data_IF_607230930804
#
_entry.id   IF_607230930804
#
_cell.length_a   1.000
_cell.length_b   1.000
_cell.length_c   1.000
_cell.angle_alpha   90.00
_cell.angle_beta   90.00
_cell.angle_gamma   90.00
#
_symmetry.space_group_name_H-M   'P 1'
#
loop_
_entity.id
_entity.type
_entity.pdbx_description
1 polymer ?
#
# COMPACT_ATOMS: atom_id res chain seq x y z
N UNK A 1 -4.72 -11.10 21.88
CA UNK A 1 -2.97 -10.34 21.04
C UNK A 1 -2.78 -9.21 21.95
N UNK A 2 -1.51 -8.96 21.67
CA UNK A 2 -1.18 -7.55 22.43
C UNK A 2 -1.59 -6.55 21.37
N UNK A 3 -1.93 -5.67 22.38
CA UNK A 3 -2.19 -4.46 21.75
C UNK A 3 -1.55 -3.36 21.13
N UNK A 4 -1.54 -2.67 20.10
CA UNK A 4 -0.98 -1.86 19.46
C UNK A 4 -1.26 -0.55 20.40
N UNK A 5 0.01 0.05 21.15
CA UNK A 5 0.03 0.83 21.49
C UNK A 5 0.61 2.19 21.12
N UNK A 6 0.25 3.51 21.24
CA UNK A 6 0.96 4.59 20.09
C UNK A 6 0.78 5.63 20.50
N UNK A 7 1.54 6.87 20.70
CA UNK A 7 0.82 8.18 21.12
C UNK A 7 -0.65 8.57 20.51
N UNK A 8 -0.98 8.12 19.45
CA UNK A 8 -2.41 8.34 19.12
C UNK A 8 -3.88 7.53 19.69
N UNK A 9 -3.36 6.45 19.44
CA UNK A 9 -4.12 5.12 20.35
C UNK A 9 -3.76 4.20 20.57
N UNK A 10 -4.28 3.48 21.87
CA UNK A 10 -4.56 1.66 22.01
C UNK A 10 -5.70 1.49 21.18
N UNK A 11 -5.19 0.42 20.26
CA UNK A 11 -5.79 -0.59 19.36
C UNK A 11 -5.90 -2.10 19.23
N UNK A 12 -6.92 -3.12 19.53
CA UNK A 12 -6.64 -4.28 19.13
C UNK A 12 -6.74 -4.70 18.01
N UNK A 13 -5.71 -4.97 16.83
CA UNK A 13 -5.99 -5.30 16.06
C UNK A 13 -5.68 -6.92 15.18
N UNK A 14 -6.64 -7.22 14.48
CA UNK A 14 -6.55 -8.45 13.60
C UNK A 14 -6.08 -8.64 12.08
N UNK A 15 -5.57 -9.47 11.92
CA UNK A 15 -5.23 -9.75 10.56
C UNK A 15 -6.17 -10.71 9.78
N UNK A 16 -5.84 -10.26 7.98
CA UNK A 16 -7.27 -10.77 7.76
C UNK A 16 -6.38 -11.39 6.13
N UNK A 17 -6.89 -12.84 6.15
CA UNK A 17 -7.75 -13.17 6.13
C UNK A 17 -7.70 -13.81 7.93
N UNK A 18 -8.46 -13.58 8.53
CA UNK A 18 -8.68 -14.01 9.78
C UNK A 18 -8.37 -15.84 10.24
N UNK A 19 -7.59 -15.54 11.16
CA UNK A 19 -7.14 -16.95 11.30
C UNK A 19 -7.28 -17.33 13.12
N UNK A 20 -7.75 -18.56 13.10
CA UNK A 20 -7.82 -18.62 14.92
C UNK A 20 -6.71 -18.94 15.21
N UNK A 21 -6.27 -18.81 16.24
CA UNK A 21 -5.11 -18.44 16.65
C UNK A 21 -4.09 -18.11 16.36
N UNK A 22 -4.47 -17.20 15.31
CA UNK A 22 -3.03 -16.40 14.46
C UNK A 22 -1.94 -15.90 15.14
N UNK A 23 -0.54 -16.78 15.35
CA UNK A 23 0.29 -15.95 16.48
C UNK A 23 0.88 -14.63 15.95
N UNK A 24 0.67 -13.79 14.65
CA UNK A 24 1.47 -13.11 14.10
C UNK A 24 0.51 -11.89 14.54
N UNK A 25 1.16 -10.56 14.71
CA UNK A 25 0.52 -9.13 14.51
C UNK A 25 0.00 -8.95 13.58
N UNK A 26 -0.97 -7.79 13.71
CA UNK A 26 -1.56 -6.98 12.57
C UNK A 26 -0.79 -5.69 12.26
N UNK A 27 0.49 -5.28 13.19
CA UNK A 27 1.33 -4.16 12.97
C UNK A 27 2.71 -4.88 13.14
N UNK A 28 3.87 -3.83 13.23
CA UNK A 28 5.05 -4.47 13.25
C UNK A 28 5.56 -2.65 13.79
N UNK A 29 7.27 -3.10 13.96
CA UNK A 29 7.63 -2.11 14.59
C UNK A 29 7.67 -1.02 13.41
N UNK A 30 7.72 -0.48 12.15
CA UNK A 30 7.36 -0.22 11.60
C UNK A 30 6.46 0.98 11.79
N UNK A 31 5.40 0.40 11.72
CA UNK A 31 3.49 0.95 12.30
C UNK A 31 4.01 1.85 13.22
N UNK A 32 5.18 1.65 14.03
CA UNK A 32 5.36 2.03 15.57
C UNK A 32 5.98 3.37 15.67
N UNK A 33 7.05 2.63 14.11
CA UNK A 33 8.00 4.24 14.74
C UNK A 33 7.72 5.04 13.03
N UNK A 34 6.69 4.38 12.87
CA UNK A 34 6.15 5.78 11.40
C UNK A 34 5.08 6.46 12.40
N UNK A 35 4.05 6.45 13.58
CA UNK A 35 3.68 6.96 14.36
C UNK A 35 4.15 7.85 15.14
N UNK A 36 4.92 7.17 16.13
CA UNK A 36 6.06 8.35 16.66
C UNK A 36 6.88 9.06 15.96
N UNK A 37 7.12 9.15 14.86
CA UNK A 37 8.14 10.11 14.15
C UNK A 37 6.86 11.10 13.35
N UNK A 38 5.80 10.90 13.31
CA UNK A 38 4.62 12.22 12.86
C UNK A 38 4.34 12.16 14.21
N UNK A 39 4.26 12.16 15.25
CA UNK A 39 3.86 12.34 16.48
C UNK A 39 4.45 13.53 16.68
N UNK A 40 6.37 13.63 16.53
CA UNK A 40 6.84 14.33 17.23
C UNK A 40 7.07 15.21 16.17
N UNK A 41 6.41 15.11 15.25
CA UNK A 41 6.17 16.80 14.04
C UNK A 41 5.42 17.36 15.13
N UNK A 42 4.58 16.93 15.71
CA UNK A 42 3.35 17.54 16.08
C UNK A 42 2.29 18.54 15.55
N UNK A 43 1.91 17.73 14.34
CA UNK A 43 1.21 17.94 13.64
C UNK A 43 -0.42 18.51 13.90
N UNK A 44 -0.78 19.39 13.48
CA UNK A 44 -2.47 20.63 14.04
C UNK A 44 -3.57 19.16 13.58
N UNK A 45 -4.58 19.08 14.23
CA UNK A 45 -5.82 18.66 14.07
C UNK A 45 -5.96 18.94 12.84
N UNK A 46 -5.75 19.76 11.90
CA UNK A 46 -6.17 19.75 10.27
C UNK A 46 -5.44 19.04 9.53
N UNK A 47 -3.87 18.67 10.05
CA UNK A 47 -3.09 18.29 9.27
C UNK A 47 -4.06 16.87 8.11
N UNK A 48 -3.69 16.78 6.72
CA UNK A 48 -4.38 15.78 5.78
C UNK A 48 -2.87 15.13 5.71
N UNK A 49 -3.58 13.49 6.28
CA UNK A 49 -2.64 12.34 5.65
C UNK A 49 -3.27 11.60 4.97
N UNK A 50 -2.32 11.05 4.19
CA UNK A 50 -2.40 10.26 2.95
C UNK A 50 -1.18 8.73 4.02
N UNK A 51 -2.05 7.33 4.08
CA UNK A 51 -1.50 6.64 4.04
C UNK A 51 -1.31 5.49 3.05
N UNK A 52 -0.30 4.84 2.89
CA UNK A 52 0.06 4.00 1.55
C UNK A 52 0.59 2.60 2.21
N UNK A 53 0.24 1.95 1.46
CA UNK A 53 0.07 0.00 1.79
C UNK A 53 0.46 -0.15 3.49
N UNK A 54 -0.49 0.35 4.30
CA UNK A 54 -1.39 -0.03 5.16
C UNK A 54 -1.66 -1.50 5.29
N UNK A 55 -1.25 -2.46 5.92
CA UNK A 55 -1.41 -3.77 5.59
C UNK A 55 -2.98 -4.69 6.53
N UNK A 56 -2.62 -4.02 7.42
CA UNK A 56 -3.75 -4.38 8.22
C UNK A 56 -4.90 -3.01 9.18
N UNK A 57 -4.31 -1.61 8.62
CA UNK A 57 -5.13 -0.40 9.19
C UNK A 57 -4.55 -0.26 10.66
N UNK A 58 -3.34 -0.57 10.92
CA UNK A 58 -2.70 -0.21 12.29
C UNK A 58 -2.21 1.60 11.95
N UNK A 59 -1.80 2.50 11.20
CA UNK A 59 -1.35 3.56 10.97
C UNK A 59 -2.89 4.41 10.54
N UNK A 60 -3.35 3.75 9.81
CA UNK A 60 -4.60 4.44 9.59
C UNK A 60 -6.28 4.60 10.61
N UNK A 61 -6.03 3.47 11.56
CA UNK A 61 -6.94 3.62 11.96
C UNK A 61 -6.23 4.15 13.50
N UNK A 62 -5.11 3.88 14.02
CA UNK A 62 -4.55 4.89 14.64
C UNK A 62 -4.45 6.33 14.81
N UNK A 63 -4.81 7.26 13.46
CA UNK A 63 -4.72 8.32 13.31
C UNK A 63 -6.15 9.04 13.17
N UNK A 64 -7.13 7.68 13.09
CA UNK A 64 -8.65 7.96 12.77
C UNK A 64 -9.12 9.26 14.03
N UNK A 65 -10.16 9.92 13.65
CA UNK A 65 -10.35 10.98 14.84
C UNK A 65 -9.68 12.10 15.24
N UNK A 66 -8.68 11.90 15.08
CA UNK A 66 -7.25 12.55 15.39
C UNK A 66 -6.48 13.72 13.90
N UNK A 67 -6.64 13.04 13.13
CA UNK A 67 -6.15 13.70 12.03
C UNK A 67 -7.18 13.44 10.93
N UNK A 68 -7.13 14.22 9.85
CA UNK A 68 -8.17 14.21 8.24
C UNK A 68 -7.11 12.96 7.53
N UNK A 69 -7.50 11.84 7.80
CA UNK A 69 -6.83 10.41 7.14
C UNK A 69 -7.40 10.23 6.12
N UNK A 70 -6.21 9.53 4.94
CA UNK A 70 -6.97 8.75 3.82
C UNK A 70 -5.86 7.32 3.47
N UNK A 71 -6.51 6.68 3.63
CA UNK A 71 -5.69 5.15 3.17
C UNK A 71 -6.12 4.95 1.77
N UNK A 72 -4.90 4.80 1.38
CA UNK A 72 -4.75 3.72 0.06
C UNK A 72 -3.91 2.17 0.19
N UNK A 73 -4.21 1.72 -1.08
CA UNK A 73 -3.35 0.56 -1.22
C UNK A 73 -4.08 -0.19 -2.40
N UNK A 74 -3.30 -0.91 -2.75
CA UNK A 74 -3.47 -1.88 -3.86
C UNK A 74 -3.89 -3.20 -3.19
N UNK A 75 -4.45 -3.68 -2.50
CA UNK A 75 -4.36 -4.63 -1.49
C UNK A 75 -6.19 -4.73 -0.84
N UNK A 76 -7.01 -5.64 -1.33
CA UNK A 76 -8.51 -5.45 -0.80
C UNK A 76 -8.51 -6.31 0.41
N UNK A 77 -7.25 -6.99 0.71
CA UNK A 77 -7.55 -8.02 2.14
C UNK A 77 -7.06 -6.80 2.86
N UNK A 78 -6.12 -5.70 2.43
CA UNK A 78 -5.72 -4.63 3.67
C UNK A 78 -7.11 -3.48 3.51
N UNK A 79 -8.02 -3.56 2.74
CA UNK A 79 -9.09 -2.58 2.81
C UNK A 79 -9.76 -3.41 3.82
N UNK A 80 -10.48 -4.58 3.69
CA UNK A 80 -11.26 -5.29 4.27
C UNK A 80 -10.42 -5.79 5.74
N UNK A 81 -9.47 -5.57 6.12
CA UNK A 81 -9.00 -5.46 7.61
C UNK A 81 -9.05 -3.96 8.40
N UNK A 82 -8.74 -3.31 7.29
CA UNK A 82 -9.05 -1.74 8.13
C UNK A 82 -10.51 -1.56 8.56
N UNK A 83 -11.61 -1.86 7.04
CA UNK A 83 -12.84 -1.50 8.16
C UNK A 83 -13.18 -2.72 8.87
N UNK A 84 -12.64 -3.95 9.27
CA UNK A 84 -12.86 -4.97 10.56
C UNK A 84 -12.27 -3.95 11.57
N UNK A 85 -11.36 -3.53 11.69
CA UNK A 85 -10.41 -2.88 12.63
C UNK A 85 -10.54 -1.58 13.51
N UNK A 86 -11.26 -0.68 12.39
CA UNK A 86 -12.17 0.43 12.45
C UNK A 86 -13.29 0.17 13.72
N UNK A 87 -14.35 -0.98 12.94
CA UNK A 87 -15.36 -1.63 13.73
C UNK A 87 -14.88 -2.13 15.18
N UNK A 88 -13.51 -3.17 15.30
CA UNK A 88 -13.44 -3.60 16.37
C UNK A 88 -13.18 -2.77 16.96
N UNK A 89 -12.52 -1.24 17.08
CA UNK A 89 -12.08 -0.30 18.37
C UNK A 89 -13.52 0.99 18.24
N UNK A 90 -14.37 0.58 17.61
CA UNK A 90 -15.84 1.60 17.95
C UNK A 90 -15.57 3.07 17.12
N UNK A 91 -14.67 2.70 15.99
CA UNK A 91 -13.81 3.71 15.05
C UNK A 91 -15.15 3.45 13.96
N UNK A 92 -15.64 5.27 13.99
CA UNK A 92 -16.85 5.29 12.75
C UNK A 92 -15.97 4.53 10.86
N UNK A 93 -17.06 3.55 10.48
CA UNK A 93 -16.33 3.25 9.26
C UNK A 93 -16.21 4.18 8.21
N UNK A 94 -16.70 5.68 8.17
CA UNK A 94 -16.19 6.41 7.50
C UNK A 94 -15.05 7.21 7.66
N UNK A 95 -14.32 6.92 9.32
CA UNK A 95 -13.51 7.89 9.77
C UNK A 95 -12.24 8.04 8.89
N UNK A 96 -12.20 6.58 8.00
CA UNK A 96 -11.04 6.79 6.99
C UNK A 96 -11.11 6.57 5.90
N UNK A 97 -11.60 7.19 4.96
CA UNK A 97 -11.69 6.94 3.50
C UNK A 97 -10.91 6.03 2.90
N UNK A 98 -10.82 5.35 2.30
CA UNK A 98 -10.16 3.86 1.76
C UNK A 98 -9.97 4.34 -0.29
N UNK A 99 -9.07 4.64 -1.03
CA UNK A 99 -8.56 5.52 -2.15
C UNK A 99 -7.92 3.55 -2.86
N UNK A 100 -8.79 3.06 -3.50
CA UNK A 100 -7.53 1.89 -3.77
C UNK A 100 -6.46 2.10 -4.86
N UNK A 101 -5.68 1.81 -5.23
CA UNK A 101 -4.35 2.21 -5.72
C UNK A 101 -4.62 2.68 -7.48
N UNK A 102 -5.59 2.23 -8.23
CA UNK A 102 -5.74 2.29 -9.08
C UNK A 102 -6.87 3.59 -9.62
N UNK A 103 -6.65 4.31 -8.47
CA UNK A 103 -8.09 5.43 -7.67
C UNK A 103 -7.05 6.54 -7.89
N UNK A 104 -7.25 7.74 -8.54
CA UNK A 104 -6.33 8.83 -8.29
C UNK A 104 -7.11 9.95 -6.44
N UNK A 105 -5.38 10.23 -5.69
CA UNK A 105 -6.02 10.65 -4.50
C UNK A 105 -6.70 11.93 -4.75
N UNK A 106 -7.19 12.74 -3.74
CA UNK A 106 -7.47 14.01 -3.59
C UNK A 106 -6.88 14.80 -2.43
N UNK A 107 -5.49 15.78 -3.46
CA UNK A 107 -4.83 15.92 -2.52
C UNK A 107 -5.34 17.71 -1.97
N UNK A 108 -4.55 18.78 -1.89
CA UNK A 108 -2.92 18.25 -1.34
C UNK A 108 -3.10 17.61 0.25
N UNK A 109 -1.97 17.29 0.24
CA UNK A 109 -1.83 16.46 1.92
C UNK A 109 -0.39 17.60 2.25
N UNK A 110 -0.69 17.54 3.64
CA UNK A 110 0.50 17.59 4.24
C UNK A 110 1.65 16.73 4.54
N UNK A 111 0.94 15.40 5.21
CA UNK A 111 1.99 14.46 5.24
C UNK A 111 1.52 13.23 4.64
N UNK A 112 2.56 12.42 4.42
CA UNK A 112 2.37 10.90 3.88
C UNK A 112 3.31 10.00 4.06
N UNK A 113 2.49 8.97 4.81
CA UNK A 113 2.68 8.06 5.53
C UNK A 113 3.05 6.93 4.66
N UNK A 114 4.07 6.16 4.58
CA UNK A 114 4.49 4.59 3.18
C UNK A 114 4.79 3.82 4.23
N UNK A 115 4.25 2.49 4.33
CA UNK A 115 4.88 1.13 4.05
C UNK A 115 5.47 0.93 3.11
N UNK A 116 6.65 0.82 2.95
CA UNK A 116 7.28 0.25 2.11
C UNK A 116 7.50 -1.14 0.97
N UNK A 117 6.87 -0.49 0.00
CA UNK A 117 5.97 -2.04 -0.69
C UNK A 117 6.98 -3.07 -1.41
N UNK A 118 7.12 -4.26 -1.33
CA UNK A 118 7.68 -5.37 -1.33
C UNK A 118 8.57 -4.77 -3.05
N UNK A 119 7.59 -4.27 -4.31
CA UNK A 119 7.83 -4.07 -5.43
C UNK A 119 8.37 -2.81 -5.24
N UNK A 120 10.07 -2.44 -6.37
CA UNK A 120 9.86 -1.11 -5.78
C UNK A 120 9.00 -0.38 -7.26
N UNK A 121 8.38 -0.94 -8.25
CA UNK A 121 7.94 -0.50 -9.44
C UNK A 121 6.49 0.36 -8.52
N UNK A 122 6.09 -0.30 -7.24
CA UNK A 122 5.00 0.30 -6.92
C UNK A 122 4.98 1.46 -5.97
N UNK A 123 6.24 1.14 -5.51
CA UNK A 123 6.54 2.62 -4.53
C UNK A 123 7.15 3.60 -5.78
N UNK A 124 7.75 3.15 -6.99
CA UNK A 124 8.40 4.45 -8.05
C UNK A 124 6.97 5.34 -8.29
N UNK A 125 5.78 4.14 -8.99
CA UNK A 125 4.80 4.74 -9.10
C UNK A 125 3.45 6.02 -8.19
N UNK A 126 3.84 4.99 -6.70
CA UNK A 126 3.28 6.18 -5.87
C UNK A 126 3.90 7.25 -5.58
N UNK A 127 5.27 7.12 -5.47
CA UNK A 127 6.17 8.54 -5.44
C UNK A 127 6.03 9.78 -6.84
N UNK A 128 5.51 9.04 -8.01
CA UNK A 128 5.52 9.61 -8.96
C UNK A 128 3.62 10.42 -8.91
N UNK A 129 3.05 10.09 -8.81
CA UNK A 129 1.55 10.00 -8.54
C UNK A 129 1.55 11.18 -6.93
N UNK A 130 2.17 11.20 -6.50
CA UNK A 130 2.33 11.98 -4.82
C UNK A 130 2.42 13.15 -5.49
N UNK A 131 3.51 13.78 -6.57
CA UNK A 131 3.69 15.21 -7.42
C UNK A 131 2.29 15.69 -7.52
N UNK A 132 2.23 16.86 -7.70
CA UNK A 132 1.27 17.56 -7.62
C UNK A 132 -0.30 16.98 -6.48
N UNK A 133 0.34 16.24 -5.56
CA UNK A 133 -0.93 16.22 -4.71
C UNK A 133 -0.53 16.70 -2.70
N UNK A 134 0.73 17.26 -3.31
CA UNK A 134 1.45 17.21 -1.67
C UNK A 134 0.75 18.97 -1.45
N UNK A 135 0.73 19.38 -0.47
CA UNK A 135 0.95 20.82 0.19
C UNK A 135 2.14 21.32 0.32
N UNK A 136 2.77 22.81 -0.11
CA UNK A 136 4.21 23.09 0.29
C UNK A 136 4.12 22.72 1.78
N UNK A 137 5.48 22.51 1.71
CA UNK A 137 5.78 22.02 2.64
C UNK A 137 6.10 20.75 3.63
N UNK A 138 4.93 19.64 2.94
CA UNK A 138 4.85 18.55 3.06
C UNK A 138 6.11 17.45 3.10
N UNK A 139 5.59 16.56 4.00
CA UNK A 139 6.74 15.85 4.28
C UNK A 139 6.06 13.97 3.61
N UNK A 140 7.14 13.36 2.79
CA UNK A 140 6.95 11.50 2.93
C UNK A 140 7.93 11.19 4.12
N UNK A 141 7.18 10.65 4.73
CA UNK A 141 7.97 9.27 5.62
C UNK A 141 7.49 8.33 5.08
N UNK A 142 8.59 7.47 5.05
CA UNK A 142 8.41 5.81 4.44
C UNK A 142 9.26 4.91 5.54
N UNK A 143 8.69 3.71 5.89
CA UNK A 143 8.87 2.88 6.98
C UNK A 143 8.93 1.53 6.38
N UNK A 144 10.02 0.71 6.99
CA UNK A 144 10.02 -0.61 6.51
C UNK A 144 10.67 -1.14 7.88
N UNK A 145 10.58 -2.66 8.20
CA UNK A 145 11.35 -3.10 8.46
C UNK A 145 12.66 -3.55 8.14
N UNK A 146 14.12 -3.66 8.25
CA UNK A 146 15.23 -3.66 7.93
C UNK A 146 15.50 -4.39 6.15
N UNK A 147 15.10 -5.41 7.24
CA UNK A 147 15.14 -6.62 5.98
C UNK A 147 14.07 -7.19 4.84
N UNK A 148 13.23 -5.84 4.79
CA UNK A 148 12.62 -5.53 3.59
C UNK A 148 12.99 -3.78 3.02
N UNK A 149 14.03 -3.31 3.24
CA UNK A 149 14.92 -2.22 2.61
C UNK A 149 15.48 -2.26 1.56
N UNK A 150 15.14 -1.67 0.84
CA UNK A 150 16.51 -1.75 -0.51
C UNK A 150 17.55 -1.03 -0.50
N UNK A 151 18.58 -1.39 -0.70
CA UNK A 151 19.73 -1.17 -0.25
C UNK A 151 19.93 -0.11 -1.33
N UNK A 152 19.35 0.76 -1.11
CA UNK A 152 19.07 2.19 -1.70
C UNK A 152 20.38 3.02 -1.33
N UNK A 153 21.05 3.50 -1.77
CA UNK A 153 21.70 4.70 -1.34
C UNK A 153 20.91 6.49 -0.68
N UNK A 154 20.22 5.67 0.29
CA UNK A 154 19.22 6.97 0.79
C UNK A 154 19.61 6.85 2.46
N UNK A 155 19.82 7.81 2.73
CA UNK A 155 19.53 8.23 4.03
C UNK A 155 18.27 8.22 5.00
N UNK A 156 18.62 7.31 5.80
CA UNK A 156 17.82 6.84 6.51
C UNK A 156 17.92 7.03 8.14
N UNK A 157 17.15 6.79 9.08
CA UNK A 157 17.40 7.02 10.61
C UNK A 157 18.28 5.82 11.15
N UNK A 158 18.37 6.18 12.27
CA UNK A 158 18.95 4.97 12.95
C UNK A 158 17.83 4.31 13.87
N UNK A 159 18.17 2.61 13.50
CA UNK A 159 17.40 1.81 13.35
C UNK A 159 16.25 1.32 15.03
N UNK A 160 15.22 1.27 15.11
CA UNK A 160 14.42 1.42 16.28
C UNK A 160 14.02 -0.02 16.01
N UNK A 161 14.05 -1.02 16.75
CA UNK A 161 13.75 -2.45 16.77
C UNK A 161 13.45 -3.16 15.33
N UNK A 162 14.43 -3.07 14.72
CA UNK A 162 15.00 -3.31 13.59
C UNK A 162 13.33 -2.85 12.51
N UNK A 163 13.92 -1.50 12.18
CA UNK A 163 13.08 -0.88 11.72
C UNK A 163 13.74 0.86 10.98
N UNK A 164 13.40 1.18 10.48
CA UNK A 164 14.14 2.14 10.03
C UNK A 164 12.83 3.35 8.94
N UNK A 165 13.40 4.51 9.29
CA UNK A 165 12.34 5.68 8.31
C UNK A 165 13.48 6.03 7.37
N UNK A 166 12.89 6.57 6.31
CA UNK A 166 13.08 7.18 5.45
C UNK A 166 12.38 8.88 5.08
N UNK A 167 12.91 9.68 5.40
CA UNK A 167 12.12 11.29 5.01
C UNK A 167 12.80 11.90 3.88
N UNK A 168 11.53 12.51 3.24
CA UNK A 168 11.76 13.07 2.02
C UNK A 168 10.57 14.62 2.55
N UNK A 169 11.21 15.45 2.02
CA UNK A 169 10.62 17.06 1.29
C UNK A 169 10.03 17.23 0.13
N UNK A 170 9.23 17.84 -0.74
CA UNK A 170 9.01 18.48 -1.87
C UNK A 170 10.06 19.26 -2.01
N UNK A 171 10.50 18.39 -3.21
CA UNK A 171 11.48 19.42 -4.10
C UNK A 171 10.82 20.07 -5.06
N UNK A 172 11.21 21.25 -5.81
CA UNK A 172 10.70 21.68 -6.69
C UNK A 172 11.34 21.40 -8.13
N UNK A 173 11.03 20.11 -9.12
CA UNK A 173 11.42 19.71 -9.78
C UNK A 173 9.92 19.17 -10.79
N UNK A 174 10.43 19.14 -12.44
CA UNK A 174 9.55 19.15 -13.10
C UNK A 174 8.96 17.83 -12.66
N UNK A 175 7.51 17.10 -12.81
CA UNK A 175 6.65 16.59 -12.57
C UNK A 175 7.08 14.92 -14.07
N UNK A 176 7.67 13.92 -13.10
CA UNK A 176 8.09 13.23 -13.87
C UNK A 176 6.67 11.80 -14.65
N UNK A 177 6.83 11.58 -15.23
CA UNK A 177 5.75 10.37 -16.11
C UNK A 177 6.32 9.39 -15.72
N UNK A 178 4.98 8.77 -15.45
CA UNK A 178 4.86 7.21 -14.97
C UNK A 178 4.96 6.35 -16.18
N UNK A 179 6.06 5.63 -15.99
CA UNK A 179 6.03 4.37 -17.15
C UNK A 179 5.15 3.24 -16.89
N UNK A 180 4.36 3.33 -16.15
CA UNK A 180 2.67 2.65 -15.99
C UNK A 180 1.50 3.23 -16.20
N UNK A 181 0.55 2.78 -16.86
CA UNK A 181 0.58 1.33 -16.75
C UNK A 181 2.15 0.76 -18.31
N UNK A 182 2.36 -0.11 -18.04
CA UNK A 182 3.46 -0.89 -18.59
C UNK A 182 2.59 -1.19 -19.96
N UNK A 183 2.67 -1.89 -21.70
CA UNK A 183 2.34 -2.42 -21.85
C UNK A 183 2.71 -3.51 -23.10
N UNK A 184 2.20 -4.81 -23.29
CA UNK A 184 3.66 -6.09 -24.43
C UNK A 184 1.92 -6.52 -24.77
N UNK A 185 2.61 -7.03 -26.48
CA UNK A 185 1.47 -7.57 -27.09
C UNK A 185 2.33 -9.15 -27.31
N UNK A 186 0.81 -10.23 -26.68
CA UNK A 186 1.45 -11.76 -27.50
C UNK A 186 0.73 -11.55 -29.06
N UNK A 187 1.55 -12.53 -29.69
CA UNK A 187 0.68 -12.73 -31.02
C UNK A 187 0.12 -14.05 -31.25
N UNK A 188 0.15 -14.89 -29.77
CA UNK A 188 -0.59 -16.37 -30.20
C UNK A 188 -0.97 -17.17 -28.28
N UNK A 189 -2.15 -16.23 -27.80
CA UNK A 189 -2.90 -15.77 -28.73
C UNK A 189 -3.27 -14.01 -29.06
N UNK A 190 -3.83 -13.63 -29.87
CA UNK A 190 -3.28 -11.79 -30.16
C UNK A 190 -3.66 -11.17 -28.86
N UNK A 191 -3.17 -10.50 -27.97
CA UNK A 191 -3.44 -9.65 -26.75
C UNK A 191 -2.40 -8.55 -26.85
N UNK A 192 -3.37 -7.51 -26.46
CA UNK A 192 -2.47 -6.46 -25.92
C UNK A 192 -2.46 -6.78 -24.56
N UNK A 193 -1.87 -6.45 -23.53
CA UNK A 193 -2.13 -6.92 -22.34
C UNK A 193 -1.72 -5.14 -21.59
N UNK A 194 -2.13 -4.94 -20.43
CA UNK A 194 -1.86 -3.64 -19.73
C UNK A 194 -1.60 -3.82 -18.67
N UNK A 195 -0.28 -3.47 -17.50
CA UNK A 195 -0.24 -3.96 -16.61
C UNK A 195 0.29 -2.70 -15.87
N UNK A 196 -0.51 -2.42 -14.16
CA UNK A 196 -0.59 -1.69 -13.35
C UNK A 196 1.35 -1.98 -13.11
N UNK A 197 1.54 -1.10 -11.92
CA UNK A 197 3.17 -1.55 -11.46
C UNK A 197 3.20 -2.53 -10.49
N UNK A 198 2.46 -3.16 -9.75
CA UNK A 198 3.05 -4.13 -8.72
C UNK A 198 1.91 -5.51 -9.39
N UNK A 199 1.66 -5.42 -10.82
CA UNK A 199 1.06 -6.95 -11.39
C UNK A 199 2.01 -7.43 -11.74
N UNK A 200 1.65 -8.41 -11.13
CA UNK A 200 2.82 -9.97 -11.72
C UNK A 200 3.16 -10.00 -12.75
N UNK A 201 4.94 -10.54 -13.10
CA UNK A 201 5.55 -10.72 -14.54
C UNK A 201 4.36 -9.42 -16.02
N UNK A 202 4.88 -8.19 -15.45
CA UNK A 202 3.94 -6.90 -16.22
C UNK A 202 5.07 -6.94 -17.40
N UNK A 203 6.47 -7.08 -17.48
CA UNK A 203 7.13 -6.97 -18.53
C UNK A 203 6.95 -7.88 -19.83
N UNK A 204 6.12 -9.15 -19.29
CA UNK A 204 6.22 -9.94 -20.17
C UNK A 204 5.33 -11.35 -19.68
N UNK A 205 5.18 -12.33 -20.57
CA UNK A 205 4.65 -13.62 -19.97
C UNK A 205 5.36 -15.07 -19.32
N UNK A 206 5.15 -14.57 -18.19
CA UNK A 206 5.33 -15.85 -16.90
C UNK A 206 5.56 -17.39 -17.62
N UNK A 207 6.45 -17.85 -17.24
CA UNK A 207 6.88 -19.28 -17.59
C UNK A 207 5.78 -20.22 -17.77
N UNK A 208 5.31 -20.17 -16.31
CA UNK A 208 4.00 -21.17 -15.92
C UNK A 208 3.06 -20.94 -16.90
N UNK A 209 2.66 -19.73 -17.04
CA UNK A 209 1.53 -19.31 -18.22
C UNK A 209 1.88 -19.91 -18.84
N UNK A 210 3.16 -19.78 -19.95
CA UNK A 210 2.97 -19.64 -21.39
C UNK A 210 3.12 -21.31 -21.37
N UNK A 211 3.66 -21.95 -20.53
CA UNK A 211 3.23 -23.14 -20.61
C UNK A 211 1.88 -23.89 -20.65
N UNK A 212 0.89 -23.38 -19.60
CA UNK A 212 -0.28 -23.27 -19.60
C UNK A 212 -0.80 -23.37 -20.70
N UNK A 213 -0.64 -22.29 -21.24
CA UNK A 213 -1.80 -21.64 -22.31
C UNK A 213 -2.24 -22.53 -23.31
N UNK A 214 -1.63 -23.66 -24.13
CA UNK A 214 -1.62 -24.85 -24.86
C UNK A 214 -2.87 -25.66 -24.22
N UNK A 215 -2.73 -25.96 -23.11
CA UNK A 215 -3.77 -26.94 -22.08
C UNK A 215 -5.08 -26.31 -21.61
N UNK A 216 -5.55 -24.74 -21.75
CA UNK A 216 -6.29 -24.67 -21.40
C UNK A 216 -7.85 -25.05 -21.91
N UNK A 217 -8.46 -25.21 -21.44
CA UNK A 217 -9.70 -26.23 -21.52
C UNK A 217 -10.20 -25.37 -23.08
N UNK A 218 -11.22 -26.10 -23.99
CA UNK A 218 -11.80 -25.81 -25.17
C UNK A 218 -13.06 -26.37 -24.98
N UNK A 219 -14.01 -25.38 -25.89
CA UNK A 219 -15.63 -25.88 -26.29
C UNK A 219 -16.09 -26.02 -24.78
N UNK A 220 -15.60 -24.62 -24.24
CA UNK A 220 -16.93 -24.76 -22.54
C UNK A 220 -17.87 -24.41 -23.24
N UNK A 221 -18.66 -23.81 -23.66
CA UNK A 221 -19.89 -23.67 -24.07
C UNK A 221 -20.50 -22.09 -23.21
N UNK A 222 -21.20 -22.40 -22.51
CA UNK A 222 -21.74 -21.82 -21.06
C UNK A 222 -21.03 -21.62 -19.89
N UNK A 223 -20.32 -22.73 -19.78
CA UNK A 223 -19.81 -23.01 -18.84
C UNK A 223 -18.93 -21.41 -17.65
N UNK A 224 -19.21 -21.71 -16.61
CA UNK A 224 -18.92 -20.05 -15.39
C UNK A 224 -17.42 -20.85 -15.06
N UNK A 225 -16.30 -20.02 -15.78
CA UNK A 225 -15.03 -20.29 -14.73
C UNK A 225 -14.21 -19.20 -14.17
N UNK A 226 -13.53 -19.76 -13.46
CA UNK A 226 -12.68 -18.68 -12.34
C UNK A 226 -11.24 -18.73 -12.49
N UNK A 227 -10.67 -18.14 -12.75
CA UNK A 227 -9.30 -17.34 -13.01
C UNK A 227 -8.69 -17.33 -11.41
N UNK A 228 -8.32 -18.63 -10.89
CA UNK A 228 -7.77 -17.95 -9.66
C UNK A 228 -5.97 -17.77 -9.61
N UNK A 229 -6.19 -16.33 -8.69
CA UNK A 229 -4.55 -15.82 -9.20
C UNK A 229 -4.75 -15.13 -11.30
N UNK A 230 -5.31 -14.37 -11.12
CA UNK A 230 -5.41 -14.33 -12.81
C UNK A 230 -4.39 -13.44 -12.86
N UNK A 231 -3.51 -12.80 -12.11
CA UNK A 231 -2.51 -11.58 -12.55
C UNK A 231 -2.82 -10.91 -13.27
N UNK A 232 -2.15 -10.37 -14.84
CA UNK A 232 -3.00 -9.65 -16.15
C UNK A 232 -4.00 -10.29 -16.71
N UNK A 233 -4.66 -11.46 -15.91
CA UNK A 233 -5.68 -11.33 -16.72
C UNK A 233 -5.45 -12.05 -17.94
N UNK A 234 -4.48 -12.96 -17.91
CA UNK A 234 -3.67 -13.29 -19.58
C UNK A 234 -4.75 -14.77 -19.87
N UNK A 235 -5.12 -15.27 -18.86
CA UNK A 235 -5.67 -16.88 -19.14
C UNK A 235 -7.23 -16.63 -19.62
#
# INVERSE_FOLDING_TARGET
MPLLTTPYAELDLIRQPEQANDPLQAFDAADEYLLAQLHDQAPDANCRVLVLNDSFGALAASLAGQLQVVSSGDSHLGHLALEKNLARNGLPFDSVPFVPASEHWQGPFDRVLVRVPKTLALLEEQLIRLQGQLAPGAQVIAGAMIKHLPRXAVQASLALKKARLLTATVAERPLAKSPYPSCYRLDAPALDLVNHANVFCREGLDIGTRAFLPHLPRGLGRARVADLGCGNGVL
#
